data_IF_014886182902
#
_entry.id   IF_014886182902
#
_cell.length_a   1.000
_cell.length_b   1.000
_cell.length_c   1.000
_cell.angle_alpha   90.00
_cell.angle_beta   90.00
_cell.angle_gamma   90.00
#
_symmetry.space_group_name_H-M   'P 1'
#
loop_
_entity.id
_entity.type
_entity.pdbx_description
1 polymer ?
#
# COMPACT_ATOMS: atom_id res chain seq x y z
N UNK A 1 -5.29 41.65 14.55
CA UNK A 1 -5.48 40.24 15.85
C UNK A 1 -4.29 39.21 15.26
N UNK A 2 -3.45 39.17 16.34
CA UNK A 2 -2.00 38.32 15.68
C UNK A 2 -3.28 36.04 16.28
N UNK A 3 -2.56 35.95 15.13
CA UNK A 3 -3.05 34.18 16.06
C UNK A 3 -2.11 34.07 16.87
N UNK A 4 -2.44 33.72 18.04
CA UNK A 4 -1.69 32.79 18.92
C UNK A 4 -1.25 31.40 18.34
N UNK A 5 -0.27 30.51 17.82
CA UNK A 5 0.19 29.71 17.09
C UNK A 5 0.78 28.76 18.45
N UNK A 6 0.22 28.67 19.69
CA UNK A 6 0.76 27.82 20.59
C UNK A 6 0.18 26.49 20.67
N UNK A 7 -0.56 26.06 19.54
CA UNK A 7 -1.20 24.53 19.93
C UNK A 7 0.00 23.90 20.37
N UNK A 8 0.21 22.73 21.43
CA UNK A 8 1.31 21.98 21.47
C UNK A 8 1.05 21.02 20.61
N UNK A 9 2.29 20.81 19.61
CA UNK A 9 2.96 20.31 18.67
C UNK A 9 2.47 18.76 19.36
N UNK A 10 1.77 17.64 18.89
CA UNK A 10 1.24 16.45 19.12
C UNK A 10 2.38 15.57 19.25
N UNK A 11 2.98 15.05 20.40
CA UNK A 11 4.29 14.26 20.54
C UNK A 11 4.33 13.26 19.35
N UNK A 12 5.10 13.01 19.13
CA UNK A 12 5.70 12.26 17.66
C UNK A 12 4.95 10.71 18.01
N UNK A 13 4.51 9.96 17.11
CA UNK A 13 3.99 8.44 17.54
C UNK A 13 4.90 7.72 17.70
N UNK A 14 4.79 7.12 18.71
CA UNK A 14 6.14 6.15 19.36
C UNK A 14 6.07 4.85 18.59
N UNK A 15 7.28 4.40 17.85
CA UNK A 15 7.86 3.75 16.53
C UNK A 15 8.84 2.65 16.94
N UNK A 16 8.30 1.02 16.72
CA UNK A 16 9.07 0.03 16.98
C UNK A 16 9.31 -0.49 16.16
N UNK A 17 10.71 -1.26 15.49
CA UNK A 17 10.89 -1.81 14.74
C UNK A 17 11.08 -3.23 14.84
N UNK A 18 10.79 -3.93 14.16
CA UNK A 18 10.12 -5.45 14.68
C UNK A 18 10.73 -6.53 13.62
N UNK A 19 10.58 -7.66 13.99
CA UNK A 19 11.03 -8.87 12.88
C UNK A 19 9.72 -9.47 12.99
N UNK A 20 9.06 -10.10 12.20
CA UNK A 20 8.17 -11.58 12.00
C UNK A 20 8.96 -12.25 11.76
N UNK A 21 9.12 -13.56 11.76
CA UNK A 21 9.69 -15.08 11.37
C UNK A 21 8.68 -15.91 11.64
N UNK A 22 8.44 -16.77 10.30
CA UNK A 22 7.83 -18.17 10.16
C UNK A 22 8.08 -18.56 9.15
N UNK A 23 8.03 -20.11 9.31
CA UNK A 23 8.11 -20.76 7.72
C UNK A 23 9.47 -20.17 6.58
N UNK A 24 10.59 -20.36 7.38
CA UNK A 24 11.74 -19.69 6.90
C UNK A 24 12.13 -18.02 6.38
N UNK A 25 10.47 -17.57 5.98
CA UNK A 25 10.47 -16.16 5.85
C UNK A 25 10.60 -14.86 6.97
N UNK A 26 11.14 -13.69 6.89
CA UNK A 26 11.65 -12.91 8.02
C UNK A 26 10.93 -12.06 7.05
N UNK A 27 9.85 -11.26 7.83
CA UNK A 27 9.81 -9.60 7.33
C UNK A 27 9.86 -8.70 8.38
N UNK A 28 11.02 -7.77 8.23
CA UNK A 28 10.38 -6.64 9.30
C UNK A 28 9.65 -5.88 9.10
N UNK A 29 9.35 -4.97 9.65
CA UNK A 29 8.51 -4.07 9.85
C UNK A 29 8.11 -3.21 10.95
N UNK A 30 7.74 -1.81 10.83
CA UNK A 30 7.59 -1.24 12.14
C UNK A 30 6.23 -1.01 12.85
N UNK A 31 5.95 -1.25 13.69
CA UNK A 31 4.61 -0.84 14.48
C UNK A 31 4.67 0.60 15.16
N UNK A 32 3.91 1.47 14.74
CA UNK A 32 4.02 2.71 15.58
C UNK A 32 2.26 2.87 16.08
N UNK A 33 2.56 3.24 17.14
CA UNK A 33 1.08 2.65 18.68
C UNK A 33 0.68 4.12 18.44
N UNK A 34 -0.47 3.74 18.72
CA UNK A 34 -1.58 4.68 18.55
C UNK A 34 -3.02 3.54 19.35
N UNK A 35 -4.05 4.11 19.08
CA UNK A 35 -5.59 3.36 19.98
C UNK A 35 -5.57 2.19 19.36
N UNK A 36 -6.24 1.10 20.10
CA UNK A 36 -6.33 0.16 20.24
C UNK A 36 -7.65 -0.33 19.23
N UNK A 37 -8.23 0.86 18.97
CA UNK A 37 -9.73 0.41 18.40
C UNK A 37 -9.43 0.02 16.76
N UNK A 38 -8.43 0.15 16.22
CA UNK A 38 -8.15 0.04 15.07
C UNK A 38 -6.81 -0.59 14.03
N UNK A 39 -6.71 -1.55 13.86
CA UNK A 39 -4.92 -1.82 12.91
C UNK A 39 -5.16 -1.66 11.52
N UNK A 40 -4.43 -0.65 11.00
CA UNK A 40 -3.55 -0.73 9.71
C UNK A 40 -2.55 -1.52 8.92
N UNK A 41 -2.51 -2.42 8.38
CA UNK A 41 -1.36 -3.10 7.77
C UNK A 41 -1.16 -2.59 6.50
N UNK A 42 0.00 -1.86 6.41
CA UNK A 42 0.38 -1.09 5.12
C UNK A 42 1.43 -1.87 4.11
N UNK A 43 1.20 -2.09 2.73
CA UNK A 43 2.57 -3.14 2.20
C UNK A 43 2.16 -1.90 0.98
N UNK A 44 3.85 -1.91 0.50
CA UNK A 44 4.71 -1.49 -0.42
C UNK A 44 4.87 -1.76 -1.52
N UNK A 45 4.74 -1.50 -2.39
CA UNK A 45 4.92 -1.52 -4.22
C UNK A 45 6.23 -2.00 -4.43
N UNK A 46 6.54 -2.39 -5.67
CA UNK A 46 7.64 -3.46 -6.48
C UNK A 46 9.14 -2.31 -5.81
N UNK A 47 10.09 -2.98 -5.31
CA UNK A 47 11.36 -2.15 -5.53
C UNK A 47 11.37 -1.00 -4.25
N UNK A 48 10.28 -1.01 -3.45
CA UNK A 48 10.11 -0.13 -2.05
C UNK A 48 10.37 -0.86 -0.96
N UNK A 49 10.17 0.12 0.09
CA UNK A 49 10.04 -0.41 1.63
C UNK A 49 8.96 0.11 1.97
N UNK A 50 9.16 -0.37 3.30
CA UNK A 50 8.24 0.47 4.94
C UNK A 50 8.41 1.70 5.24
N UNK A 51 9.55 2.17 4.82
CA UNK A 51 9.95 3.35 4.85
C UNK A 51 9.28 4.82 3.88
N UNK A 52 7.97 4.32 2.52
CA UNK A 52 7.09 5.13 2.43
C UNK A 52 6.30 5.43 2.87
N UNK A 53 5.70 4.59 3.53
CA UNK A 53 4.79 4.88 4.64
C UNK A 53 4.61 6.02 5.65
N UNK A 54 6.12 6.33 6.33
CA UNK A 54 6.14 7.16 7.37
C UNK A 54 5.29 8.57 7.21
N UNK A 55 5.02 8.90 6.80
CA UNK A 55 3.57 9.80 6.59
C UNK A 55 2.85 9.40 7.13
N UNK A 56 2.23 8.97 6.48
CA UNK A 56 0.75 8.59 6.32
C UNK A 56 0.31 7.48 7.74
N UNK A 57 1.72 6.30 8.19
CA UNK A 57 1.59 5.62 9.14
C UNK A 57 1.54 6.67 10.07
N UNK A 58 2.09 7.90 10.54
CA UNK A 58 2.21 9.61 11.38
C UNK A 58 0.54 9.44 11.61
N UNK A 59 0.26 9.71 10.54
CA UNK A 59 -1.32 10.29 10.09
C UNK A 59 -2.59 9.27 11.29
N UNK A 60 -1.90 7.80 10.30
CA UNK A 60 -3.20 7.04 10.98
C UNK A 60 -2.99 6.78 12.40
N UNK A 61 -1.81 6.65 12.42
CA UNK A 61 -1.41 6.32 14.08
C UNK A 61 -2.58 7.23 15.50
N UNK A 62 -2.69 8.52 14.91
CA UNK A 62 -4.03 9.07 15.88
C UNK A 62 -5.14 8.39 15.98
N UNK A 63 -5.26 7.73 15.03
CA UNK A 63 -6.54 6.60 15.18
C UNK A 63 -6.08 5.64 14.86
N UNK A 64 -4.98 4.56 15.43
CA UNK A 64 -5.29 3.09 15.42
C UNK A 64 -3.48 2.80 15.16
N UNK A 65 -3.09 1.47 15.92
CA UNK A 65 -2.01 0.97 15.21
C UNK A 65 -1.55 0.66 14.22
N UNK A 66 -0.44 1.15 13.27
CA UNK A 66 0.01 1.09 12.32
C UNK A 66 0.86 -0.01 12.37
N UNK A 67 0.86 -1.28 11.36
CA UNK A 67 2.26 -2.07 10.82
C UNK A 67 2.55 -1.83 9.89
N UNK A 68 3.53 -1.33 9.07
CA UNK A 68 4.19 -0.85 8.08
C UNK A 68 5.54 -2.16 7.80
N UNK A 69 5.36 -2.97 6.45
CA UNK A 69 5.87 -4.32 6.33
C UNK A 69 6.94 -3.34 5.30
N UNK A 70 8.03 -4.12 5.34
CA UNK A 70 8.54 -4.56 4.36
C UNK A 70 8.75 -6.17 3.86
N UNK A 71 8.35 -6.35 2.87
CA UNK A 71 8.00 -7.47 1.86
C UNK A 71 9.18 -8.48 2.18
N UNK A 72 9.41 -9.96 1.90
CA UNK A 72 10.14 -10.62 1.55
C UNK A 72 11.19 -9.89 0.06
N UNK A 73 12.44 -9.82 0.93
CA UNK A 73 13.50 -9.45 -0.70
C UNK A 73 13.80 -7.74 -0.95
N UNK A 74 12.53 -7.04 -0.06
CA UNK A 74 12.38 -5.83 0.29
C UNK A 74 12.95 -4.75 1.44
N UNK A 75 13.47 -3.43 1.70
CA UNK A 75 13.28 -3.39 2.90
C UNK A 75 14.68 -3.59 3.32
N UNK A 76 14.81 -3.76 5.01
CA UNK A 76 15.40 -4.52 5.13
C UNK A 76 15.07 -6.32 6.03
N UNK A 77 14.21 -6.71 5.05
CA UNK A 77 13.51 -8.15 5.17
C UNK A 77 14.20 -9.19 3.76
N UNK A 78 15.05 -9.81 4.23
CA UNK A 78 16.36 -10.55 3.52
C UNK A 78 15.14 -11.32 2.62
N UNK A 79 16.13 -11.54 1.69
CA UNK A 79 15.45 -12.64 0.47
C UNK A 79 15.33 -13.60 0.74
N UNK A 80 13.85 -14.53 0.59
CA UNK A 80 13.92 -15.82 0.98
C UNK A 80 14.62 -16.75 -0.10
N UNK A 81 14.75 -18.38 0.31
CA UNK A 81 15.88 -18.71 -0.62
C UNK A 81 15.06 -19.12 -2.21
N UNK A 82 13.64 -18.64 -2.71
CA UNK A 82 13.40 -18.61 -3.96
C UNK A 82 12.20 -17.39 -4.23
N UNK A 83 11.70 -17.09 -4.81
CA UNK A 83 10.78 -15.54 -5.36
C UNK A 83 9.76 -16.48 -4.99
N UNK A 84 9.02 -16.09 -4.16
CA UNK A 84 7.97 -16.03 -4.22
C UNK A 84 6.48 -15.50 -4.94
N UNK A 85 5.56 -16.30 -5.37
CA UNK A 85 4.68 -15.64 -6.31
C UNK A 85 4.10 -14.53 -5.66
N UNK A 86 3.00 -13.49 -6.17
CA UNK A 86 2.06 -12.32 -5.17
C UNK A 86 0.96 -13.57 -4.91
N UNK A 87 0.55 -14.28 -4.68
CA UNK A 87 -0.21 -15.04 -3.91
C UNK A 87 0.18 -16.18 -3.25
N UNK A 88 1.38 -16.13 -2.79
CA UNK A 88 2.26 -16.65 -2.00
C UNK A 88 2.98 -15.66 -0.87
N UNK A 89 2.71 -14.79 -1.67
CA UNK A 89 3.54 -13.03 -1.16
C UNK A 89 2.35 -13.02 0.21
N UNK A 90 0.85 -12.92 -0.57
CA UNK A 90 -0.40 -12.60 0.13
C UNK A 90 -0.43 -13.42 1.30
N UNK A 91 -0.14 -14.88 1.13
CA UNK A 91 -0.04 -15.96 1.98
C UNK A 91 0.71 -15.50 3.31
N UNK A 92 1.71 -14.77 3.03
CA UNK A 92 2.72 -14.90 4.03
C UNK A 92 1.85 -13.47 4.85
N UNK A 93 1.65 -12.36 4.12
CA UNK A 93 0.73 -11.34 4.74
C UNK A 93 -0.27 -11.79 5.08
N UNK A 94 -1.08 -12.71 5.03
CA UNK A 94 -2.34 -13.11 5.91
C UNK A 94 -1.56 -13.94 6.99
N UNK A 95 -1.35 -14.86 7.31
CA UNK A 95 -0.64 -15.15 8.18
C UNK A 95 0.08 -14.45 9.29
N UNK A 96 1.25 -13.37 8.99
CA UNK A 96 1.58 -12.01 9.49
C UNK A 96 0.18 -11.58 10.19
N UNK A 97 -0.55 -11.06 9.47
CA UNK A 97 -1.69 -10.34 10.24
C UNK A 97 -2.66 -11.01 11.25
N UNK A 98 -2.89 -12.46 11.09
CA UNK A 98 -3.33 -13.34 11.66
C UNK A 98 -2.75 -13.70 13.19
N UNK A 99 -1.35 -13.17 12.82
CA UNK A 99 -0.67 -13.65 14.33
C UNK A 99 -0.10 -12.23 15.40
N UNK A 100 0.16 -10.75 14.58
CA UNK A 100 0.18 -9.94 15.14
C UNK A 100 -0.86 -9.07 15.22
N UNK A 101 -2.22 -9.42 14.49
CA UNK A 101 -3.19 -8.32 15.05
C UNK A 101 -4.41 -9.03 15.94
N UNK A 102 -5.39 -8.61 16.84
CA UNK A 102 -6.56 -9.24 17.72
C UNK A 102 -7.77 -9.57 16.35
N UNK A 103 -7.58 -8.77 15.54
CA UNK A 103 -8.85 -8.70 14.68
C UNK A 103 -8.85 -8.13 13.40
N UNK A 104 -9.69 -8.41 12.15
CA UNK A 104 -9.96 -7.61 11.04
C UNK A 104 -9.11 -6.28 10.72
N UNK A 105 -7.85 -6.29 10.06
CA UNK A 105 -7.25 -5.16 10.22
C UNK A 105 -7.97 -4.23 8.72
N UNK A 106 -7.48 -2.74 8.97
CA UNK A 106 -7.64 -1.95 7.45
C UNK A 106 -6.36 -2.33 6.85
N UNK A 107 -6.39 -2.31 5.30
CA UNK A 107 -5.60 -3.18 4.69
C UNK A 107 -5.37 -2.89 4.22
N UNK A 108 -3.75 -2.06 3.61
CA UNK A 108 -3.76 -0.51 2.60
C UNK A 108 -2.18 -1.21 1.76
N UNK A 109 -2.86 -1.60 0.61
CA UNK A 109 -1.55 -1.35 -0.38
C UNK A 109 -1.14 -0.40 -1.41
N UNK A 110 -0.30 -0.15 -2.03
CA UNK A 110 0.51 0.54 -3.03
C UNK A 110 1.09 -0.12 -4.15
N UNK A 111 0.72 0.28 -5.42
CA UNK A 111 1.84 -0.18 -6.40
C UNK A 111 1.04 -1.68 -6.40
N UNK A 112 2.05 -2.74 -6.60
CA UNK A 112 2.10 -3.76 -6.12
C UNK A 112 1.75 -3.93 -5.14
N UNK A 113 2.04 -3.53 -3.90
CA UNK A 113 1.10 -4.08 -3.25
C UNK A 113 -0.85 -4.06 -2.91
N UNK A 114 -0.92 -3.25 -4.03
CA UNK A 114 -2.20 -3.94 -3.84
C UNK A 114 -2.82 -4.62 -4.94
N UNK A 115 -1.85 -5.78 -5.68
CA UNK A 115 -2.34 -7.02 -5.94
C UNK A 115 -2.15 -8.08 -4.37
N UNK A 116 -0.88 -7.67 -4.10
CA UNK A 116 -0.82 -8.62 -2.63
C UNK A 116 -2.42 -8.35 -1.65
N UNK A 117 -2.52 -7.15 -1.67
CA UNK A 117 -3.75 -6.94 -0.42
C UNK A 117 -4.85 -7.16 -1.19
N UNK A 118 -5.43 -7.40 -2.86
CA UNK A 118 -6.37 -8.13 -2.87
C UNK A 118 -6.13 -9.18 -2.70
N UNK A 119 -5.30 -9.92 -2.91
CA UNK A 119 -5.31 -11.40 -3.13
C UNK A 119 -5.56 -11.79 -1.68
N UNK A 120 -5.17 -11.32 -0.35
CA UNK A 120 -5.36 -11.20 0.86
C UNK A 120 -6.82 -10.74 1.31
N UNK A 121 -7.49 -10.07 0.64
CA UNK A 121 -8.55 -9.41 0.89
C UNK A 121 -9.58 -11.11 0.59
N UNK A 122 -9.39 -11.43 -1.05
CA UNK A 122 -10.18 -12.39 -1.30
C UNK A 122 -10.07 -13.75 -0.56
N UNK A 123 -8.95 -14.18 -0.32
CA UNK A 123 -8.71 -15.60 0.09
C UNK A 123 -9.15 -15.63 1.27
N UNK A 124 -8.59 -14.55 2.48
CA UNK A 124 -8.62 -14.37 3.87
C UNK A 124 -9.58 -12.62 4.36
N UNK A 125 -10.51 -13.11 3.81
CA UNK A 125 -11.42 -11.88 4.00
C UNK A 125 -12.11 -11.60 5.27
N UNK A 126 -12.24 -12.70 6.01
CA UNK A 126 -12.23 -12.44 7.47
C UNK A 126 -11.31 -11.96 8.52
N UNK A 127 -9.97 -11.81 7.78
CA UNK A 127 -8.76 -10.80 8.40
C UNK A 127 -8.77 -8.97 7.73
N UNK A 128 -9.59 -9.51 7.20
CA UNK A 128 -9.83 -7.40 6.23
C UNK A 128 -11.28 -6.91 6.62
N UNK A 129 -11.16 -6.00 7.07
CA UNK A 129 -12.65 -5.19 8.01
C UNK A 129 -12.60 -4.57 6.56
N UNK A 130 -11.17 -3.77 5.97
CA UNK A 130 -11.35 -2.72 4.84
C UNK A 130 -10.59 -2.86 3.86
N UNK A 131 -10.57 -3.08 2.49
CA UNK A 131 -9.34 -2.82 1.69
C UNK A 131 -9.02 -1.04 1.04
N UNK A 132 -7.83 -0.97 1.07
CA UNK A 132 -7.52 0.11 0.56
C UNK A 132 -6.33 0.17 -0.27
N UNK A 133 -6.54 0.13 -1.97
CA UNK A 133 -6.00 0.20 -3.01
C UNK A 133 -5.97 1.70 -3.93
N UNK A 134 -4.30 1.58 -3.36
CA UNK A 134 -3.65 2.84 -3.38
C UNK A 134 -2.70 2.55 -5.08
N UNK A 135 -3.23 3.42 -6.58
CA UNK A 135 -2.31 3.45 -7.33
C UNK A 135 -2.26 1.71 -7.88
N UNK A 136 -3.35 0.77 -8.23
CA UNK A 136 -3.86 -0.40 -8.14
C UNK A 136 -3.03 -0.58 -9.80
N UNK A 137 -1.98 -1.44 -9.84
CA UNK A 137 -1.13 -1.59 -10.92
C UNK A 137 -1.66 -3.59 -10.86
N UNK A 138 -2.13 -3.69 -12.65
CA UNK A 138 -0.97 -3.26 -13.89
C UNK A 138 -2.30 -3.05 -14.32
N UNK A 139 -2.17 -1.94 -15.10
CA UNK A 139 -2.98 -1.27 -15.92
C UNK A 139 -2.92 -3.10 -17.47
N UNK A 140 -4.49 -3.62 -17.63
CA UNK A 140 -4.69 -4.52 -18.56
C UNK A 140 -4.00 -3.94 -19.51
N UNK A 141 -4.42 -2.73 -20.38
CA UNK A 141 -4.28 -2.18 -21.98
C UNK A 141 -2.59 -2.75 -21.81
N UNK A 142 -1.77 -2.25 -20.88
CA UNK A 142 -0.12 -2.12 -20.70
C UNK A 142 0.80 -3.01 -20.08
N UNK A 143 0.12 -4.26 -20.18
CA UNK A 143 0.71 -5.36 -19.18
C UNK A 143 2.18 -5.58 -19.93
N UNK A 144 3.11 -4.96 -20.09
CA UNK A 144 4.62 -5.36 -20.60
C UNK A 144 5.48 -4.57 -19.73
N UNK A 145 6.40 -5.02 -19.39
CA UNK A 145 7.80 -4.33 -18.81
C UNK A 145 7.94 -2.62 -18.87
N UNK A 146 8.64 -3.07 -20.67
CA UNK A 146 8.70 -1.94 -21.15
C UNK A 146 7.59 -0.81 -21.38
N UNK A 147 6.66 -0.65 -21.12
CA UNK A 147 5.23 0.01 -21.09
C UNK A 147 5.19 0.22 -19.78
N UNK A 148 5.68 -0.30 -18.45
CA UNK A 148 5.79 0.31 -17.49
C UNK A 148 6.39 1.03 -17.10
N UNK A 149 7.80 0.68 -17.62
CA UNK A 149 8.74 1.52 -17.14
C UNK A 149 8.81 2.81 -18.15
N UNK A 150 8.24 2.87 -19.16
CA UNK A 150 7.92 4.29 -20.02
C UNK A 150 6.76 5.07 -19.05
N UNK A 151 5.85 4.71 -18.63
CA UNK A 151 5.27 5.48 -17.79
C UNK A 151 5.52 5.68 -16.68
N UNK A 152 6.65 4.52 -15.53
CA UNK A 152 7.04 5.09 -14.61
C UNK A 152 8.38 6.66 -14.86
N UNK A 153 8.72 6.35 -15.90
CA UNK A 153 9.89 7.50 -16.38
C UNK A 153 8.96 8.87 -17.13
N UNK A 154 7.53 9.05 -17.37
CA UNK A 154 6.88 9.77 -17.70
C UNK A 154 6.21 10.58 -16.73
N UNK A 155 5.92 9.61 -15.61
CA UNK A 155 5.59 10.21 -14.24
C UNK A 155 6.53 10.95 -13.15
N UNK A 156 7.53 10.42 -13.35
CA UNK A 156 9.05 10.98 -12.27
C UNK A 156 9.36 12.34 -13.03
N UNK A 157 9.14 12.41 -14.75
CA UNK A 157 9.26 13.86 -15.68
C UNK A 157 8.91 15.34 -14.62
N UNK A 158 7.37 14.69 -13.66
CA UNK A 158 7.34 15.80 -13.30
C UNK A 158 7.61 15.97 -11.79
N UNK A 159 8.22 14.95 -11.33
CA UNK A 159 9.11 14.85 -9.53
C UNK A 159 10.65 15.75 -9.43
N UNK A 160 10.45 16.14 -8.75
CA UNK A 160 11.59 16.60 -7.79
C UNK A 160 12.76 16.11 -8.07
N UNK A 161 13.86 16.49 -8.08
CA UNK A 161 15.55 15.36 -7.82
C UNK A 161 15.67 14.43 -6.86
N UNK A 162 15.07 15.01 -5.59
CA UNK A 162 15.18 14.62 -4.45
C UNK A 162 14.50 12.89 -4.04
N UNK A 163 13.21 13.22 -4.99
CA UNK A 163 12.26 12.24 -5.22
C UNK A 163 12.68 11.08 -5.94
N UNK A 164 13.31 11.56 -7.19
CA UNK A 164 14.27 10.41 -7.97
C UNK A 164 15.15 9.54 -7.69
N UNK A 165 16.15 10.72 -6.52
CA UNK A 165 17.49 10.32 -5.74
C UNK A 165 16.67 8.91 -4.91
N UNK A 166 15.69 9.19 -3.91
CA UNK A 166 15.39 8.08 -2.88
C UNK A 166 14.78 7.17 -3.46
N UNK A 167 13.93 7.46 -4.41
CA UNK A 167 13.23 6.33 -5.92
C UNK A 167 14.81 5.64 -6.08
N UNK A 168 15.55 6.12 -6.90
CA UNK A 168 16.62 5.32 -7.59
C UNK A 168 17.71 4.50 -6.04
N UNK A 169 18.07 4.98 -4.79
CA UNK A 169 18.53 4.43 -3.65
C UNK A 169 18.07 2.94 -3.24
N UNK A 170 16.47 3.00 -3.64
CA UNK A 170 15.66 2.20 -3.11
C UNK A 170 15.96 1.24 -4.22
N UNK A 171 15.78 1.41 -5.17
CA UNK A 171 15.96 0.40 -6.95
C UNK A 171 17.69 -0.67 -6.67
N UNK A 172 18.35 0.79 -6.11
CA UNK A 172 19.88 0.15 -6.22
C UNK A 172 20.49 -0.96 -5.15
N UNK A 173 19.31 -1.06 -3.82
CA UNK A 173 19.83 -1.69 -2.92
C UNK A 173 18.75 -3.22 -2.97
N UNK A 174 17.99 -3.47 -3.88
CA UNK A 174 17.05 -4.59 -4.23
C UNK A 174 18.13 -5.26 -5.77
N UNK A 175 18.32 -6.86 -4.80
CA UNK A 175 18.98 -7.47 -5.90
C UNK A 175 18.01 -6.91 -7.32
N UNK A 176 18.85 -7.52 -8.30
CA UNK A 176 18.22 -7.10 -10.07
C UNK A 176 17.78 -8.24 -10.28
N UNK A 177 17.70 -9.51 -9.83
CA UNK A 177 17.20 -10.93 -10.67
C UNK A 177 16.48 -10.75 -9.47
N UNK A 178 16.01 -10.67 -7.99
CA UNK A 178 15.09 -10.62 -7.58
C UNK A 178 13.71 -9.91 -7.84
N UNK A 179 14.41 -7.94 -8.07
CA UNK A 179 13.06 -7.53 -8.98
C UNK A 179 12.64 -7.71 -10.43
N UNK A 180 13.33 -8.46 -11.16
CA UNK A 180 13.32 -8.75 -12.26
C UNK A 180 12.10 -10.03 -12.11
N UNK A 181 12.14 -10.75 -11.24
CA UNK A 181 11.29 -11.52 -10.78
C UNK A 181 9.99 -11.23 -10.08
N UNK A 182 9.96 -10.08 -9.06
CA UNK A 182 8.78 -10.09 -8.99
C UNK A 182 8.00 -9.23 -9.84
N UNK A 183 9.02 -8.61 -10.66
CA UNK A 183 8.20 -7.67 -12.13
C UNK A 183 7.59 -8.72 -12.83
N UNK A 184 7.82 -10.08 -13.11
CA UNK A 184 7.09 -10.78 -14.34
C UNK A 184 6.04 -11.32 -13.61
N UNK A 185 6.06 -11.91 -11.84
CA UNK A 185 4.78 -11.86 -10.91
C UNK A 185 3.86 -11.02 -11.42
N UNK A 186 4.28 -9.46 -10.99
CA UNK A 186 3.18 -8.18 -11.16
C UNK A 186 3.00 -8.40 -12.12
N UNK A 187 3.57 -8.05 -13.23
CA UNK A 187 2.74 -8.38 -14.73
C UNK A 187 1.98 -9.84 -15.18
N UNK A 188 2.10 -10.94 -14.83
CA UNK A 188 1.63 -11.92 -14.81
C UNK A 188 -0.28 -12.18 -14.16
N UNK A 189 -0.16 -11.44 -12.83
CA UNK A 189 -1.12 -11.18 -11.66
C UNK A 189 -2.73 -10.15 -12.37
N UNK A 190 -3.52 -10.68 -12.51
CA UNK A 190 -4.58 -10.23 -13.23
C UNK A 190 -5.75 -9.26 -12.38
N UNK A 191 -5.44 -8.19 -11.55
CA UNK A 191 -6.64 -7.69 -10.41
C UNK A 191 -7.73 -7.73 -10.89
N UNK A 192 -8.34 -7.26 -12.38
CA UNK A 192 -9.01 -7.14 -12.62
C UNK A 192 -10.04 -8.52 -13.01
N UNK A 193 -9.61 -9.66 -12.87
CA UNK A 193 -10.23 -10.77 -12.57
C UNK A 193 -10.86 -11.37 -11.69
N UNK A 194 -10.13 -10.81 -10.43
CA UNK A 194 -10.31 -11.32 -8.82
C UNK A 194 -10.77 -9.91 -8.40
N UNK A 195 -11.09 -8.88 -8.89
CA UNK A 195 -11.69 -7.94 -8.13
C UNK A 195 -13.33 -8.15 -8.23
N UNK A 196 -14.33 -8.66 -9.04
CA UNK A 196 -16.07 -8.96 -8.70
C UNK A 196 -15.89 -9.92 -7.65
N UNK A 197 -14.63 -10.68 -7.17
CA UNK A 197 -15.04 -11.55 -5.97
C UNK A 197 -14.77 -10.99 -4.60
N UNK A 198 -14.07 -9.75 -4.67
CA UNK A 198 -13.85 -9.22 -3.29
C UNK A 198 -14.47 -8.76 -2.73
N UNK A 199 -15.18 -9.07 -1.70
CA UNK A 199 -16.80 -8.25 -0.94
C UNK A 199 -16.22 -7.13 -0.02
N UNK A 200 -14.98 -7.08 0.44
CA UNK A 200 -14.57 -6.36 1.31
C UNK A 200 -14.88 -5.11 1.10
N UNK A 201 -15.27 -3.89 1.74
CA UNK A 201 -15.36 -2.49 1.27
C UNK A 201 -14.28 -2.23 0.77
N UNK A 202 -13.94 -1.46 0.07
CA UNK A 202 -12.89 -1.01 -0.82
C UNK A 202 -12.34 0.49 -1.36
N UNK A 203 -11.26 0.84 -1.00
CA UNK A 203 -11.23 2.30 -1.09
C UNK A 203 -10.28 2.07 -2.85
N UNK A 204 -10.80 2.81 -3.43
CA UNK A 204 -9.50 2.53 -4.29
C UNK A 204 -9.34 4.38 -4.75
N UNK A 205 -7.96 4.29 -4.34
CA UNK A 205 -6.96 5.67 -4.89
C UNK A 205 -6.02 5.83 -5.64
N UNK A 206 -5.82 7.00 -6.52
CA UNK A 206 -5.30 7.22 -6.99
C UNK A 206 -4.55 8.36 -7.30
N UNK A 207 -3.03 9.15 -7.55
CA UNK A 207 -2.58 10.51 -7.96
C UNK A 207 -3.54 10.85 -8.77
N UNK A 208 -4.06 12.17 -8.87
CA UNK A 208 -4.74 12.87 -10.11
C UNK A 208 -4.20 12.99 -11.55
N UNK A 209 -2.57 13.09 -11.08
CA UNK A 209 -1.37 13.17 -12.60
C UNK A 209 -0.48 11.59 -12.65
N UNK A 210 -1.00 10.57 -11.63
CA UNK A 210 -0.95 9.14 -11.75
C UNK A 210 -0.71 8.69 -13.79
N UNK A 211 0.48 8.85 -14.25
CA UNK A 211 0.34 8.08 -15.59
C UNK A 211 0.30 6.56 -15.18
N UNK A 212 0.99 5.71 -14.21
CA UNK A 212 1.03 4.59 -14.45
C UNK A 212 0.05 3.65 -14.24
N UNK A 213 -0.71 4.47 -13.00
CA UNK A 213 -2.09 4.47 -13.37
C UNK A 213 -3.26 5.08 -13.39
N UNK A 214 -3.24 5.29 -14.96
CA UNK A 214 -3.90 6.15 -15.51
C UNK A 214 -5.85 6.25 -14.64
N UNK A 215 -6.50 6.72 -14.75
CA UNK A 215 -7.83 6.99 -14.16
C UNK A 215 -8.88 6.16 -14.93
N UNK A 216 -8.58 6.12 -16.00
CA UNK A 216 -9.50 5.35 -16.80
C UNK A 216 -9.50 3.78 -16.31
N UNK A 217 -8.25 3.04 -16.40
CA UNK A 217 -7.93 2.02 -15.31
C UNK A 217 -8.46 1.45 -14.20
N UNK A 218 -8.31 2.73 -13.16
CA UNK A 218 -8.52 2.83 -11.99
C UNK A 218 -9.66 2.24 -11.95
N UNK A 219 -10.86 3.62 -12.58
CA UNK A 219 -12.15 3.41 -12.57
C UNK A 219 -12.81 1.92 -12.95
N UNK A 220 -12.28 1.70 -14.02
CA UNK A 220 -12.53 0.02 -14.56
C UNK A 220 -12.45 -1.02 -12.99
N UNK A 221 -11.31 -0.77 -12.61
CA UNK A 221 -11.04 -1.57 -11.09
C UNK A 221 -12.01 -1.54 -10.07
N UNK A 222 -12.02 0.05 -9.76
CA UNK A 222 -12.91 0.34 -9.18
C UNK A 222 -14.93 -0.02 -9.37
N UNK A 223 -15.13 -0.41 -10.68
CA UNK A 223 -16.48 -0.69 -10.84
C UNK A 223 -16.41 -2.21 -11.09
N UNK A 224 -15.44 -3.15 -11.39
CA UNK A 224 -15.27 -4.84 -10.63
C UNK A 224 -15.59 -5.00 -9.38
N UNK A 225 -14.82 -3.83 -8.39
CA UNK A 225 -15.31 -4.35 -7.06
C UNK A 225 -16.36 -3.95 -6.87
N UNK A 226 -17.64 -4.88 -6.38
CA UNK A 226 -19.21 -4.93 -5.79
C UNK A 226 -18.97 -3.58 -4.91
N UNK A 227 -18.12 -3.39 -3.29
CA UNK A 227 -18.27 -2.27 -2.54
C UNK A 227 -17.32 -1.56 -2.58
N UNK A 228 -17.32 -0.54 -3.46
CA UNK A 228 -16.13 0.31 -3.79
C UNK A 228 -16.71 1.70 -3.69
N UNK A 229 -15.49 2.57 -3.80
CA UNK A 229 -15.16 4.50 -4.02
C UNK A 229 -13.52 4.47 -4.39
N UNK A 230 -13.88 5.16 -5.18
CA UNK A 230 -12.98 5.75 -5.98
C UNK A 230 -12.78 7.38 -5.30
N UNK A 231 -11.42 7.60 -5.12
CA UNK A 231 -11.07 9.20 -4.70
C UNK A 231 -9.88 9.39 -5.52
N UNK A 232 -9.58 10.53 -6.09
CA UNK A 232 -7.98 10.86 -6.36
C UNK A 232 -7.94 11.91 -5.70
N UNK A 233 -6.25 11.60 -5.05
CA UNK A 233 -5.00 12.71 -4.46
C UNK A 233 -4.80 13.88 -5.15
N UNK A 234 -5.62 15.53 -4.71
CA UNK A 234 -5.20 16.13 -6.07
C UNK A 234 -3.60 16.90 -6.35
N UNK A 235 -3.35 17.11 -7.23
CA UNK A 235 -1.57 17.19 -7.93
C UNK A 235 -1.00 16.20 -7.73
N UNK A 236 -1.30 15.16 -7.53
CA UNK A 236 -0.18 13.77 -7.18
C UNK A 236 -0.08 12.78 -8.24
N UNK A 237 1.44 12.36 -8.62
CA UNK A 237 1.79 11.15 -9.45
C UNK A 237 1.37 10.16 -8.66
N UNK A 238 2.17 9.11 -9.25
CA UNK A 238 2.17 7.48 -8.67
C UNK A 238 2.72 7.21 -7.23
N UNK A 239 3.55 8.29 -7.00
CA UNK A 239 4.42 8.47 -5.06
C UNK A 239 3.64 9.44 -4.84
N UNK A 240 1.69 9.26 -4.68
CA UNK A 240 1.52 10.37 -3.96
C UNK A 240 1.05 9.91 -2.36
N UNK A 241 1.60 8.65 -1.69
CA UNK A 241 1.83 8.48 -0.03
C UNK A 241 2.52 8.98 0.34
N UNK A 242 3.99 9.31 -0.58
CA UNK A 242 5.48 9.42 0.12
C UNK A 242 5.47 10.87 -0.07
N UNK A 243 4.50 11.80 -1.04
CA UNK A 243 4.77 13.22 -0.54
C UNK A 243 2.91 13.82 -0.10
N UNK A 244 1.96 13.28 0.36
CA UNK A 244 0.87 13.76 0.36
C UNK A 244 0.36 12.66 1.72
N UNK A 245 1.10 12.20 2.38
CA UNK A 245 0.45 11.56 3.57
C UNK A 245 -0.82 12.01 4.60
N UNK A 246 -1.12 13.23 4.42
CA UNK A 246 -2.22 14.17 5.45
C UNK A 246 -3.26 13.46 4.17
N UNK A 247 -3.89 13.83 2.47
CA UNK A 247 -4.71 13.55 2.13
C UNK A 247 -4.91 12.43 2.04
N UNK A 248 -4.17 11.52 1.62
CA UNK A 248 -4.16 10.28 1.59
C UNK A 248 -4.72 9.48 2.55
N UNK A 249 -4.50 10.00 4.00
CA UNK A 249 -4.73 9.13 5.18
C UNK A 249 -6.17 10.17 5.79
N UNK A 250 -6.20 11.04 5.32
CA UNK A 250 -7.80 11.88 5.61
C UNK A 250 -8.85 11.09 4.49
N UNK A 251 -8.35 10.73 3.18
CA UNK A 251 -9.48 10.08 2.37
C UNK A 251 -9.79 8.36 3.21
N UNK A 252 -8.41 8.31 3.63
CA UNK A 252 -9.02 6.61 4.69
C UNK A 252 -9.73 6.64 5.17
N UNK A 253 -9.41 7.61 6.55
CA UNK A 253 -10.46 8.44 7.30
C UNK A 253 -11.75 8.91 7.03
N UNK A 254 -11.56 8.72 6.44
CA UNK A 254 -13.28 9.51 6.09
C UNK A 254 -14.32 8.37 5.53
N UNK A 255 -13.16 7.41 4.51
CA UNK A 255 -14.33 6.45 3.94
C UNK A 255 -14.46 5.61 5.13
N UNK A 256 -13.83 5.34 6.63
CA UNK A 256 -13.75 4.19 7.52
C UNK A 256 -14.98 5.08 8.15
N UNK A 257 -15.37 6.21 8.34
CA UNK A 257 -16.29 6.82 9.21
C UNK A 257 -17.72 6.57 8.49
N UNK A 258 -17.46 6.56 7.36
CA UNK A 258 -18.66 6.69 6.47
C UNK A 258 -19.44 5.38 6.60
N UNK A 259 -18.31 3.97 6.14
CA UNK A 259 -18.49 2.63 6.58
C UNK A 259 -19.50 2.27 8.26
N UNK A 260 -18.96 3.05 9.24
CA UNK A 260 -19.37 3.21 10.24
C UNK A 260 -21.04 3.14 10.99
N UNK A 261 -20.85 4.34 9.98
CA UNK A 261 -22.63 5.21 9.31
C UNK A 261 -23.75 4.40 8.93
N UNK A 262 -23.11 4.00 7.42
CA UNK A 262 -23.92 3.15 6.59
C UNK A 262 -24.16 1.73 7.12
N UNK A 263 -23.70 0.85 7.92
CA UNK A 263 -24.10 -0.23 9.21
C UNK A 263 -25.55 -0.35 10.08
N UNK A 264 -25.46 1.56 10.41
CA UNK A 264 -26.71 1.18 11.49
C UNK A 264 -28.15 1.48 11.15
#
# INVERSE_FOLDING_TARGET
VAFDSTAPRAAAPVRYDRRYRRDGVTMAYTETLGPASQTFVLVHGIGMGRAVYAGVGDALAAHGRVLALDLPGFGDSPEPGSAATLEETADTVARFIAQETDGPVVLVGHSMGTQIVAEVALRYSELVSTLVLIAPTVNRHERTALRQAARMVQDLTGERPKVLLMGLWQYAKTNPIWFANKLRFMLAHHLERISPEIHTPTLVLRGETDRVCPRDWVSEVAALLPRSEMAEIPGRGHEAIIRSAEPAAAMILGFLAEQRTGTA
#
